data_IF_303826011033
#
_entry.id   IF_303826011033
#
_cell.length_a   1.000
_cell.length_b   1.000
_cell.length_c   1.000
_cell.angle_alpha   90.00
_cell.angle_beta   90.00
_cell.angle_gamma   90.00
#
_symmetry.space_group_name_H-M   'P 1'
#
loop_
_entity.id
_entity.type
_entity.pdbx_description
1 polymer ?
#
# COMPACT_ATOMS: atom_id res chain seq x y z
N UNK A 1 -3.50 -7.78 11.93
CA UNK A 1 -4.39 -7.43 11.69
C UNK A 1 -5.01 -5.59 11.75
N UNK A 2 -5.03 -4.89 10.80
CA UNK A 2 -5.07 -3.29 10.88
C UNK A 2 -6.52 -3.40 10.06
N UNK A 3 -7.62 -2.59 11.05
CA UNK A 3 -9.15 -2.40 10.17
C UNK A 3 -9.25 -0.60 9.85
N UNK A 4 -9.90 -0.83 9.02
CA UNK A 4 -10.41 1.02 8.60
C UNK A 4 -10.82 1.48 9.62
N UNK A 5 -12.00 0.95 10.54
CA UNK A 5 -12.61 1.05 11.41
C UNK A 5 -11.45 1.81 12.46
N UNK A 6 -10.52 0.75 12.78
CA UNK A 6 -9.32 0.88 14.33
C UNK A 6 -8.57 2.31 13.48
N UNK A 7 -8.51 2.54 12.34
CA UNK A 7 -7.75 3.84 11.49
C UNK A 7 -8.27 4.92 12.16
N UNK A 8 -9.55 4.60 11.72
CA UNK A 8 -10.64 6.02 11.63
C UNK A 8 -10.73 6.24 13.34
N UNK A 9 -11.07 5.66 14.40
CA UNK A 9 -10.67 5.39 15.50
C UNK A 9 -9.83 6.05 16.29
N UNK A 10 -8.47 6.06 15.70
CA UNK A 10 -6.97 6.19 15.95
C UNK A 10 -6.87 7.15 16.06
N UNK A 11 -5.86 7.79 17.11
CA UNK A 11 -4.87 9.31 17.12
C UNK A 11 -4.25 9.24 15.82
N UNK A 12 -3.43 8.24 15.19
CA UNK A 12 -3.19 8.13 13.68
C UNK A 12 -3.33 9.67 13.16
N UNK A 13 -2.01 10.60 12.72
CA UNK A 13 -2.54 11.64 11.64
C UNK A 13 -2.54 11.13 10.52
N UNK A 14 -1.66 9.91 9.77
CA UNK A 14 -1.82 9.72 8.74
C UNK A 14 -1.69 7.95 8.66
N UNK A 15 -2.70 7.45 7.43
CA UNK A 15 -2.36 5.61 7.34
C UNK A 15 -1.15 5.21 7.92
N UNK A 16 0.31 5.72 6.90
CA UNK A 16 1.13 5.29 7.34
C UNK A 16 2.08 5.23 8.73
N UNK A 17 0.89 5.75 9.28
CA UNK A 17 1.65 5.85 11.07
C UNK A 17 0.66 4.89 11.83
N UNK A 18 -0.69 4.47 11.24
CA UNK A 18 -1.32 3.51 11.92
C UNK A 18 -0.63 2.12 11.15
N UNK A 19 -0.41 1.82 9.97
CA UNK A 19 0.49 0.16 9.64
C UNK A 19 1.29 0.83 9.63
N UNK A 20 2.52 -0.96 9.74
CA UNK A 20 3.73 -1.16 9.59
C UNK A 20 3.98 -2.17 8.47
N UNK A 21 5.18 -2.35 7.55
CA UNK A 21 5.23 -3.63 6.96
C UNK A 21 5.04 -4.66 6.90
N UNK A 22 4.57 -5.30 6.72
CA UNK A 22 3.60 -6.85 6.37
C UNK A 22 2.55 -7.22 7.45
N UNK A 23 1.68 -5.55 7.73
CA UNK A 23 0.52 -5.76 8.30
C UNK A 23 -0.48 -6.18 7.21
N UNK A 24 -1.40 -7.46 7.77
CA UNK A 24 -2.74 -7.94 6.95
C UNK A 24 -3.67 -6.05 7.36
N UNK A 25 -4.51 -6.04 6.29
CA UNK A 25 -5.01 -5.07 6.29
C UNK A 25 -6.55 -5.75 6.15
N UNK A 26 -7.80 -5.78 6.89
CA UNK A 26 -9.03 -5.99 6.37
C UNK A 26 -9.82 -5.35 4.97
N UNK A 27 -10.87 -5.92 4.62
CA UNK A 27 -11.56 -6.00 3.10
C UNK A 27 -11.91 -4.87 3.47
N UNK A 28 -12.71 -3.83 4.13
CA UNK A 28 -12.99 -2.76 4.33
C UNK A 28 -11.81 -1.65 4.05
N UNK A 29 -10.66 -1.36 4.96
CA UNK A 29 -9.65 -1.08 4.40
C UNK A 29 -9.37 -1.04 2.75
N UNK A 30 -9.40 -2.78 1.98
CA UNK A 30 -9.09 -2.66 0.69
C UNK A 30 -10.17 -1.87 0.09
N UNK A 31 -11.39 -1.85 0.37
CA UNK A 31 -12.49 -0.97 -0.75
C UNK A 31 -12.39 0.24 -0.57
N UNK A 32 -12.21 0.88 0.49
CA UNK A 32 -11.72 2.28 0.70
C UNK A 32 -10.41 2.80 -0.03
N UNK A 33 -9.40 2.38 0.04
CA UNK A 33 -8.21 2.02 -1.51
C UNK A 33 -8.91 2.23 -2.30
N UNK A 34 -9.59 1.18 -2.81
CA UNK A 34 -10.01 0.79 -4.31
C UNK A 34 -11.02 1.75 -4.89
N UNK A 35 -11.89 2.43 -4.23
CA UNK A 35 -13.16 3.36 -4.25
C UNK A 35 -13.36 4.52 -3.92
N UNK A 36 -12.73 5.18 -3.00
CA UNK A 36 -12.19 6.20 -1.93
C UNK A 36 -11.58 6.97 -2.27
N UNK A 37 -10.16 6.47 -2.65
CA UNK A 37 -8.78 6.80 -2.66
C UNK A 37 -8.14 5.69 -3.64
N UNK A 38 -8.71 5.98 -4.88
CA UNK A 38 -8.44 5.05 -5.73
C UNK A 38 -6.92 4.94 -5.72
N UNK A 39 -6.54 4.18 -5.94
CA UNK A 39 -5.19 3.56 -6.44
C UNK A 39 -4.28 4.21 -7.70
N UNK A 40 -3.24 4.58 -7.55
CA UNK A 40 -2.40 5.25 -8.35
C UNK A 40 -2.04 4.50 -9.64
N UNK A 41 -1.93 3.03 -9.20
CA UNK A 41 -1.79 2.10 -10.17
C UNK A 41 -2.22 0.58 -9.49
N UNK A 42 -2.30 -0.23 -10.34
CA UNK A 42 -2.74 -1.90 -9.45
C UNK A 42 -2.59 -2.60 -10.67
N UNK A 43 -2.29 -4.23 -10.34
CA UNK A 43 -1.93 -5.20 -11.07
C UNK A 43 -2.90 -6.33 -10.44
N UNK A 44 -3.06 -7.63 -11.21
CA UNK A 44 -3.62 -8.82 -10.34
C UNK A 44 -3.42 -9.10 -8.89
N UNK A 45 -2.42 -8.97 -8.57
CA UNK A 45 -2.29 -9.11 -7.10
C UNK A 45 -1.71 -7.80 -6.18
N UNK A 46 -1.53 -6.58 -6.35
CA UNK A 46 -1.26 -5.44 -5.76
C UNK A 46 -1.91 -4.03 -6.14
N UNK A 47 -1.61 -3.03 -5.66
CA UNK A 47 -2.08 -1.76 -5.68
C UNK A 47 -1.00 -0.68 -4.92
N UNK A 48 -0.71 0.25 -5.87
CA UNK A 48 0.11 1.53 -5.52
C UNK A 48 -1.17 2.33 -4.80
N UNK A 49 -0.87 3.17 -3.88
CA UNK A 49 -1.41 4.25 -3.65
C UNK A 49 -0.66 5.29 -2.84
N UNK A 50 -1.63 6.84 -2.55
CA UNK A 50 -0.62 7.91 -1.68
C UNK A 50 -1.00 8.57 -2.21
N UNK A 51 -0.90 9.80 -2.16
CA UNK A 51 0.03 10.83 -2.81
C UNK A 51 1.36 10.74 -2.45
N UNK A 52 2.22 11.41 -3.74
CA UNK A 52 3.70 11.15 -3.90
C UNK A 52 4.59 11.85 -2.54
N UNK A 53 4.64 10.79 -1.78
CA UNK A 53 5.62 11.23 -0.86
C UNK A 53 6.89 11.52 -1.27
N UNK A 54 6.74 13.32 -1.18
CA UNK A 54 7.99 13.39 -1.69
C UNK A 54 9.53 13.33 -0.56
N UNK A 55 10.40 12.74 -1.18
CA UNK A 55 11.73 12.80 -0.75
C UNK A 55 11.62 11.22 0.29
N UNK A 56 12.39 10.17 -0.43
CA UNK A 56 13.14 9.59 -0.15
C UNK A 56 14.01 10.75 -0.25
N UNK A 57 15.40 9.70 0.57
CA UNK A 57 16.94 11.12 0.48
C UNK A 57 17.63 11.04 -0.96
N UNK A 58 17.22 10.49 -1.71
CA UNK A 58 17.44 10.64 -3.04
C UNK A 58 16.49 11.35 -4.28
N UNK A 59 15.78 12.09 -4.04
CA UNK A 59 14.60 12.26 -4.39
C UNK A 59 13.66 11.69 -5.66
N UNK A 60 13.66 10.40 -5.16
CA UNK A 60 12.80 9.24 -5.81
C UNK A 60 10.85 9.66 -5.00
N UNK A 61 10.69 9.56 -5.58
CA UNK A 61 8.77 9.53 -4.94
C UNK A 61 8.50 8.18 -5.04
N UNK A 62 8.13 7.78 -3.81
CA UNK A 62 7.52 6.47 -3.34
C UNK A 62 6.04 6.78 -3.06
N UNK A 63 5.49 5.25 -3.47
CA UNK A 63 4.00 5.20 -3.09
C UNK A 63 3.64 4.01 -2.06
N UNK A 64 2.76 3.99 -1.24
CA UNK A 64 2.15 2.39 -0.43
C UNK A 64 2.02 1.35 -1.16
N UNK A 65 2.83 0.38 -1.08
CA UNK A 65 2.55 -0.63 -1.90
C UNK A 65 1.64 -1.51 -0.90
N UNK A 66 0.86 -2.19 -1.57
CA UNK A 66 0.00 -3.60 -0.91
C UNK A 66 -0.18 -4.53 -1.89
N UNK A 67 -0.02 -5.83 -1.04
CA UNK A 67 0.15 -7.09 -2.03
C UNK A 67 -1.00 -7.90 -1.79
N UNK A 68 -1.52 -8.93 -2.86
CA UNK A 68 -2.79 -9.37 -2.18
C UNK A 68 -2.08 -10.86 -1.80
N UNK A 69 -2.19 -11.85 -0.96
CA UNK A 69 -1.66 -13.17 -1.13
C UNK A 69 -2.66 -14.00 -0.38
N UNK A 70 -3.44 -15.13 -0.75
CA UNK A 70 -3.89 -16.18 0.07
C UNK A 70 -5.80 -15.66 0.34
N UNK A 71 -6.12 -14.65 -0.77
CA UNK A 71 -7.16 -13.36 -0.28
C UNK A 71 -7.11 -12.49 1.57
N UNK A 72 -5.80 -12.38 1.31
CA UNK A 72 -5.39 -11.42 2.32
C UNK A 72 -4.60 -10.44 1.93
N UNK A 73 -4.77 -9.04 1.97
CA UNK A 73 -4.12 -7.66 1.67
C UNK A 73 -2.96 -7.39 2.84
N UNK A 74 -2.29 -7.48 2.04
CA UNK A 74 -0.76 -6.93 3.08
C UNK A 74 -0.05 -5.63 2.73
N UNK A 75 0.16 -4.20 4.09
CA UNK A 75 0.99 -3.30 3.41
C UNK A 75 2.36 -3.96 3.24
N UNK A 76 3.28 -3.45 2.24
CA UNK A 76 4.61 -3.73 2.02
C UNK A 76 5.73 -2.29 2.50
N UNK A 77 5.00 -1.16 2.26
CA UNK A 77 5.73 -0.02 2.65
C UNK A 77 5.71 0.54 1.22
N UNK A 78 6.20 2.26 1.66
CA UNK A 78 6.70 2.55 0.40
C UNK A 78 7.50 1.93 -0.77
N UNK A 79 7.25 2.19 -2.07
CA UNK A 79 8.04 1.73 -2.87
C UNK A 79 8.29 2.74 -4.69
N UNK A 80 9.35 2.88 -4.50
CA UNK A 80 9.44 3.45 -6.06
C UNK A 80 8.71 2.79 -7.13
N UNK A 81 8.33 3.65 -8.29
CA UNK A 81 8.56 2.76 -9.51
C UNK A 81 8.95 1.48 -10.18
N UNK A 82 10.62 2.19 -9.75
CA UNK A 82 11.44 0.90 -9.91
C UNK A 82 11.57 -0.61 -9.57
N UNK A 83 11.55 -0.22 -8.43
CA UNK A 83 10.94 -1.36 -7.37
C UNK A 83 9.86 -2.47 -7.68
N UNK A 84 9.37 -1.50 -7.97
CA UNK A 84 7.35 -2.15 -8.61
C UNK A 84 8.11 -3.18 -9.96
N UNK A 85 8.77 -2.26 -10.54
CA UNK A 85 9.37 -3.14 -12.30
C UNK A 85 9.85 -4.10 -11.33
N UNK A 86 11.15 -3.77 -11.06
CA UNK A 86 11.83 -5.17 -9.91
C UNK A 86 10.54 -5.93 -10.10
N UNK A 87 9.84 -6.09 -8.64
CA UNK A 87 9.13 -7.17 -8.74
C UNK A 87 8.56 -7.72 -9.70
N UNK A 88 7.67 -6.89 -10.98
CA UNK A 88 7.12 -7.36 -11.61
C UNK A 88 8.40 -8.24 -13.02
N UNK A 89 9.33 -7.90 -12.89
CA UNK A 89 10.22 -8.69 -13.92
C UNK A 89 10.75 -10.12 -13.09
N UNK A 90 11.35 -9.48 -11.78
CA UNK A 90 11.36 -11.06 -10.64
C UNK A 90 9.81 -12.04 -10.87
N UNK A 91 8.84 -11.93 -10.89
CA UNK A 91 7.70 -12.42 -11.03
C UNK A 91 7.16 -12.95 -9.20
N UNK A 92 7.57 -11.54 -8.57
CA UNK A 92 7.10 -11.60 -7.47
C UNK A 92 5.74 -10.96 -7.28
N UNK A 93 6.13 -10.23 -8.09
CA UNK A 93 4.55 -9.78 -8.50
C UNK A 93 4.19 -10.01 -10.18
N UNK A 94 2.54 -9.87 -10.19
CA UNK A 94 2.28 -11.13 -11.52
C UNK A 94 1.46 -9.74 -12.25
#
# INVERSE_FOLDING_TARGET
>A
MKTYKGWMQSSHSTFSTYVQPNDEIDEDMYYYFMEVVPPLDAGPCWFLMGEAIDHDVNGQILHDLFIEKDNKFYFKGAHNEAQIEEYLQRGILT
#
